data_IF_695871522222
#
_entry.id   IF_695871522222
#
_cell.length_a   1.000
_cell.length_b   1.000
_cell.length_c   1.000
_cell.angle_alpha   90.00
_cell.angle_beta   90.00
_cell.angle_gamma   90.00
#
_symmetry.space_group_name_H-M   'P 1'
#
loop_
_entity.id
_entity.type
_entity.pdbx_description
1 polymer ?
#
# COMPACT_ATOMS: atom_id res chain seq x y z
N UNK A 1 -2.55 -27.66 -2.31
CA UNK A 1 -0.91 -27.38 -3.07
C UNK A 1 -0.60 -28.17 -3.77
N UNK A 2 -0.98 -28.27 -5.05
CA UNK A 2 -0.61 -29.24 -6.10
C UNK A 2 0.96 -28.59 -6.75
N UNK A 3 1.72 -29.55 -6.84
CA UNK A 3 2.86 -29.13 -7.30
C UNK A 3 3.35 -30.24 -8.72
N UNK A 4 3.63 -29.46 -9.75
CA UNK A 4 4.05 -30.00 -11.21
C UNK A 4 5.24 -31.46 -10.25
N UNK A 5 4.95 -31.85 -12.07
CA UNK A 5 6.60 -32.83 -12.02
C UNK A 5 7.45 -32.22 -11.72
N UNK A 6 7.81 -31.21 -12.34
CA UNK A 6 9.13 -30.49 -11.66
C UNK A 6 9.20 -29.42 -10.63
N UNK A 7 8.03 -30.54 -9.08
CA UNK A 7 8.41 -29.22 -7.91
C UNK A 7 7.75 -28.15 -8.06
N UNK A 8 7.50 -27.38 -9.22
CA UNK A 8 6.40 -25.46 -9.27
C UNK A 8 5.36 -25.69 -9.00
N UNK A 9 5.04 -24.78 -7.62
CA UNK A 9 3.54 -24.93 -7.57
C UNK A 9 2.74 -24.34 -8.56
N UNK A 10 1.73 -25.19 -9.18
CA UNK A 10 0.51 -24.50 -10.30
C UNK A 10 -0.50 -24.14 -9.96
N UNK A 11 -0.44 -22.65 -9.82
CA UNK A 11 -1.55 -21.88 -9.68
C UNK A 11 -2.37 -22.72 -10.34
N UNK A 12 -2.79 -23.15 -10.40
CA UNK A 12 -4.47 -24.11 -11.18
C UNK A 12 -5.98 -22.83 -11.14
N UNK A 13 -5.97 -22.14 -10.17
CA UNK A 13 -7.31 -21.43 -9.75
C UNK A 13 -7.60 -19.81 -9.91
N UNK A 14 -8.33 -19.56 -10.42
CA UNK A 14 -8.59 -18.05 -11.10
C UNK A 14 -8.43 -17.39 -9.53
N UNK A 15 -8.87 -17.61 -8.19
CA UNK A 15 -8.83 -17.38 -7.32
C UNK A 15 -7.27 -17.32 -6.71
N UNK A 16 -6.36 -18.49 -6.88
CA UNK A 16 -5.16 -18.08 -6.00
C UNK A 16 -4.75 -17.32 -6.99
N UNK A 17 -5.30 -17.17 -8.26
CA UNK A 17 -4.19 -15.98 -8.61
C UNK A 17 -4.75 -14.69 -8.64
N UNK A 18 -5.97 -14.70 -7.98
CA UNK A 18 -6.62 -13.12 -7.84
C UNK A 18 -6.30 -13.36 -6.42
N UNK A 19 -5.72 -13.67 -5.29
CA UNK A 19 -5.17 -13.71 -4.31
C UNK A 19 -3.96 -13.37 -3.97
N UNK A 20 -3.37 -14.06 -4.75
CA UNK A 20 -1.63 -13.53 -4.95
C UNK A 20 -1.91 -11.82 -5.45
N UNK A 21 -2.57 -11.54 -6.76
CA UNK A 21 -2.58 -10.14 -6.85
C UNK A 21 -3.32 -9.22 -5.40
N UNK A 22 -4.19 -9.82 -4.63
CA UNK A 22 -4.93 -8.88 -3.22
C UNK A 22 -3.84 -8.87 -2.09
N UNK A 23 -2.59 -10.47 -2.35
CA UNK A 23 -1.43 -10.10 -1.18
C UNK A 23 -0.53 -9.54 -2.01
N UNK A 24 -0.19 -8.79 -3.11
CA UNK A 24 0.54 -8.15 -4.33
C UNK A 24 -0.10 -6.94 -3.67
N UNK A 25 0.95 -5.49 -2.82
CA UNK A 25 0.72 -4.51 -2.74
C UNK A 25 0.19 -3.81 -4.29
N UNK A 26 -0.58 -3.81 -4.28
CA UNK A 26 -1.41 -3.02 -5.57
C UNK A 26 -0.68 -1.63 -5.12
N UNK A 27 0.38 -1.18 -5.96
CA UNK A 27 0.77 0.41 -5.09
C UNK A 27 -0.20 1.70 -5.91
N UNK A 28 -1.43 1.80 -5.08
CA UNK A 28 -2.45 2.30 -4.89
C UNK A 28 -2.19 3.75 -5.26
N UNK A 29 -0.86 4.01 -3.91
CA UNK A 29 -0.29 5.25 -3.60
C UNK A 29 0.65 4.90 -4.08
N UNK A 30 1.65 6.00 -4.97
CA UNK A 30 2.90 5.94 -5.46
C UNK A 30 3.33 7.05 -6.26
N UNK A 31 4.43 7.62 -6.70
CA UNK A 31 4.38 8.57 -7.70
C UNK A 31 4.90 7.61 -8.83
N UNK A 32 4.74 8.74 -10.10
CA UNK A 32 5.35 8.22 -11.38
C UNK A 32 6.97 8.95 -11.69
N UNK A 33 7.72 8.22 -12.31
CA UNK A 33 8.66 8.08 -12.61
C UNK A 33 8.81 7.54 -14.16
N UNK A 34 9.60 9.27 -14.81
CA UNK A 34 10.37 8.39 -16.32
C UNK A 34 11.61 8.31 -16.25
N UNK A 35 12.09 6.63 -17.22
CA UNK A 35 13.10 6.37 -17.06
C UNK A 35 13.83 7.83 -18.41
N UNK A 36 15.39 7.96 -18.08
CA UNK A 36 15.76 9.38 -18.78
C UNK A 36 15.81 8.54 -20.21
N UNK A 37 16.45 7.54 -20.65
CA UNK A 37 16.74 6.65 -21.35
C UNK A 37 15.55 6.24 -22.54
N UNK A 38 14.90 5.49 -22.13
CA UNK A 38 13.60 5.06 -23.11
C UNK A 38 12.13 5.49 -22.51
N UNK A 39 11.83 6.80 -21.59
CA UNK A 39 10.68 7.16 -21.85
C UNK A 39 10.12 6.69 -21.13
N UNK A 40 9.91 5.29 -20.60
CA UNK A 40 9.14 4.62 -20.05
C UNK A 40 8.33 5.44 -18.64
N UNK A 41 7.33 4.88 -18.28
CA UNK A 41 6.67 5.65 -17.54
C UNK A 41 6.35 4.46 -16.30
N UNK A 42 6.79 4.86 -14.80
CA UNK A 42 6.83 3.33 -14.28
C UNK A 42 5.99 4.11 -12.89
N UNK A 43 5.00 3.64 -12.26
CA UNK A 43 3.94 3.98 -10.93
C UNK A 43 5.21 3.03 -9.85
N UNK A 44 6.39 4.16 -9.24
CA UNK A 44 6.85 3.27 -8.03
C UNK A 44 6.37 3.86 -6.54
N UNK A 45 6.24 2.96 -5.94
CA UNK A 45 5.76 3.43 -4.20
C UNK A 45 6.43 4.22 -3.78
N UNK A 46 6.09 5.42 -2.70
CA UNK A 46 7.58 6.07 -2.44
C UNK A 46 8.38 5.57 -1.54
N UNK A 47 8.33 4.21 -0.89
CA UNK A 47 9.96 3.58 -0.31
C UNK A 47 10.82 3.39 -1.18
N UNK A 48 10.51 3.76 -2.63
CA UNK A 48 11.49 3.69 -3.90
C UNK A 48 12.37 4.78 -4.03
N UNK A 49 11.70 6.13 -3.07
CA UNK A 49 12.45 7.38 -3.57
C UNK A 49 13.62 7.40 -3.00
N UNK A 50 14.40 7.86 -3.21
CA UNK A 50 15.85 7.91 -3.15
C UNK A 50 17.14 7.08 -3.07
N UNK A 51 16.17 5.95 -3.68
CA UNK A 51 16.90 4.76 -4.58
C UNK A 51 17.32 4.23 -5.67
N UNK A 52 18.55 3.73 -6.22
CA UNK A 52 18.56 3.62 -7.47
C UNK A 52 17.65 2.15 -8.14
N UNK A 53 17.40 2.66 -9.25
CA UNK A 53 16.52 1.39 -9.84
C UNK A 53 17.20 1.25 -10.98
N UNK A 54 16.85 0.04 -11.36
CA UNK A 54 17.12 -0.84 -12.66
C UNK A 54 15.90 -0.69 -13.92
N UNK A 55 15.61 -0.20 -14.72
CA UNK A 55 15.01 0.01 -15.69
C UNK A 55 14.76 -1.25 -16.85
N UNK A 56 13.66 -1.66 -17.36
CA UNK A 56 13.42 -2.51 -18.25
C UNK A 56 14.82 -2.90 -19.60
N UNK A 57 14.78 -1.34 -19.92
CA UNK A 57 15.98 -1.46 -21.06
C UNK A 57 17.65 -1.97 -20.43
N UNK A 58 17.69 -2.15 -18.83
CA UNK A 58 19.10 -2.59 -18.75
C UNK A 58 19.34 -1.22 -17.80
N UNK A 59 18.94 0.23 -18.03
CA UNK A 59 19.56 1.45 -17.33
C UNK A 59 19.50 1.62 -15.71
N UNK A 60 20.38 1.47 -15.22
CA UNK A 60 19.82 2.04 -14.03
C UNK A 60 19.78 3.65 -13.43
N UNK A 61 18.90 3.99 -12.86
CA UNK A 61 19.31 5.19 -12.80
C UNK A 61 18.70 5.94 -11.00
N UNK A 62 18.90 6.83 -10.33
CA UNK A 62 18.55 7.01 -9.64
C UNK A 62 17.29 8.09 -9.27
N UNK A 63 16.20 7.48 -8.27
CA UNK A 63 15.01 8.41 -8.34
C UNK A 63 15.01 9.32 -7.35
N UNK A 64 14.91 10.41 -7.63
CA UNK A 64 14.58 11.48 -6.69
C UNK A 64 14.39 11.27 -5.55
N UNK A 65 15.15 12.15 -4.61
CA UNK A 65 14.05 11.64 -2.99
C UNK A 65 12.67 12.66 -3.26
N UNK A 66 11.83 12.22 -2.75
CA UNK A 66 10.44 13.29 -2.57
C UNK A 66 11.09 14.22 -1.77
N UNK A 67 9.87 15.13 -1.78
CA UNK A 67 10.31 16.46 -1.08
C UNK A 67 8.90 16.21 0.11
N UNK A 68 9.11 16.68 1.85
CA UNK A 68 8.04 16.40 2.59
C UNK A 68 6.92 16.71 2.24
N UNK A 69 6.52 17.78 1.11
CA UNK A 69 5.22 17.79 0.90
C UNK A 69 4.35 16.24 0.29
N UNK A 70 5.10 15.67 -0.21
CA UNK A 70 4.61 14.34 -0.55
C UNK A 70 4.18 13.23 0.30
N UNK A 71 5.38 13.22 0.93
CA UNK A 71 5.28 12.18 2.03
C UNK A 71 4.11 12.61 3.05
N UNK A 72 3.55 13.50 2.90
CA UNK A 72 2.56 14.38 4.10
C UNK A 72 0.87 13.23 4.08
N UNK A 73 0.90 12.91 2.70
CA UNK A 73 -0.66 12.87 2.50
C UNK A 73 -0.81 11.03 3.72
N UNK A 74 0.27 10.45 3.63
CA UNK A 74 -0.08 9.37 4.88
C UNK A 74 -0.47 9.40 6.54
N UNK A 75 0.50 10.56 6.59
CA UNK A 75 -0.12 10.92 8.16
C UNK A 75 -1.46 11.51 8.52
N UNK A 76 -2.00 12.13 7.87
CA UNK A 76 -3.32 12.76 7.55
C UNK A 76 -4.59 11.35 7.47
N UNK A 77 -4.23 10.58 6.97
CA UNK A 77 -5.53 9.56 6.84
C UNK A 77 -5.72 8.79 7.83
N UNK A 78 -4.59 7.96 8.60
CA UNK A 78 -4.74 7.58 9.89
C UNK A 78 -4.88 7.63 10.92
N UNK A 79 -5.20 9.50 11.04
CA UNK A 79 -5.37 9.95 12.12
C UNK A 79 -6.95 9.96 12.19
N UNK A 80 -7.93 10.20 11.01
CA UNK A 80 -9.31 10.60 11.27
C UNK A 80 -9.84 9.38 11.64
N UNK A 81 -9.43 8.19 11.33
CA UNK A 81 -10.21 7.15 11.72
C UNK A 81 -10.41 6.65 13.67
N UNK A 82 -8.86 7.04 14.12
CA UNK A 82 -8.93 7.19 15.63
C UNK A 82 -10.16 8.24 16.13
N UNK A 83 -10.13 9.22 15.53
CA UNK A 83 -11.18 10.34 16.27
C UNK A 83 -12.71 9.99 16.28
N UNK A 84 -13.33 9.16 15.20
CA UNK A 84 -14.28 8.49 15.38
C UNK A 84 -14.81 7.24 16.28
N UNK A 85 -13.65 6.65 16.07
CA UNK A 85 -13.72 5.90 17.03
C UNK A 85 -13.83 5.89 18.92
N UNK A 86 -12.89 6.56 19.17
CA UNK A 86 -13.13 7.16 20.44
C UNK A 86 -14.35 7.97 20.96
N UNK A 87 -14.95 8.99 20.13
CA UNK A 87 -16.22 9.59 20.46
C UNK A 87 -17.56 9.14 20.43
N UNK A 88 -17.76 7.71 19.78
CA UNK A 88 -18.48 6.67 19.64
C UNK A 88 -18.18 5.51 21.08
N UNK A 89 -17.20 5.69 21.59
CA UNK A 89 -17.13 4.65 23.08
C UNK A 89 -17.28 5.20 23.72
N UNK A 90 -17.21 6.74 24.20
CA UNK A 90 -17.35 7.64 25.17
C UNK A 90 -19.06 7.81 25.20
N UNK A 91 -19.49 8.24 24.30
CA UNK A 91 -21.05 8.38 24.10
C UNK A 91 -22.04 6.86 24.61
N UNK A 92 -21.41 5.45 24.33
CA UNK A 92 -21.84 4.61 24.53
C UNK A 92 -21.64 4.39 26.69
N UNK A 93 -20.44 4.60 26.42
CA UNK A 93 -19.90 4.37 27.66
C UNK A 93 -21.04 5.69 28.47
N UNK A 94 -21.22 6.25 28.44
CA UNK A 94 -22.24 7.80 28.90
C UNK A 94 -23.68 7.30 28.76
N UNK A 95 -24.28 6.72 27.82
CA UNK A 95 -25.74 5.82 28.15
C UNK A 95 -25.57 5.05 28.91
N UNK A 96 -24.42 4.38 29.09
CA UNK A 96 -24.60 2.79 29.87
C UNK A 96 -24.73 3.78 31.05
N UNK A 97 -23.99 4.08 31.62
CA UNK A 97 -24.07 4.78 33.10
C UNK A 97 -25.25 5.47 33.64
N UNK A 98 -25.69 5.82 32.78
CA UNK A 98 -27.13 6.71 32.54
C UNK A 98 -28.07 5.59 33.05
N UNK A 99 -28.23 4.47 32.57
CA UNK A 99 -28.87 3.48 32.78
C UNK A 99 -28.75 2.40 34.20
N UNK A 100 -27.49 2.87 34.41
CA UNK A 100 -27.48 1.96 36.15
C UNK A 100 -27.94 3.20 37.08
N UNK A 101 -28.14 4.25 36.40
CA UNK A 101 -29.00 5.20 37.98
C UNK A 101 -30.59 5.09 38.20
N UNK A 102 -30.77 4.64 37.15
CA UNK A 102 -32.07 4.72 37.17
C UNK A 102 -32.61 3.41 37.86
#
# INVERSE_FOLDING_TARGET
MRKDENGNIVLTTPEEKQALRDALPVVKEGFEVECPLCKEKYKLPYVCAGKQLECTCGNSFQVRELTAKEQKNKFFQENKKYFYAASAFLLILLLYLTMQLI
#
